data_IF_256386461004
#
_entry.id   IF_256386461004
#
_cell.length_a   1.000
_cell.length_b   1.000
_cell.length_c   1.000
_cell.angle_alpha   90.00
_cell.angle_beta   90.00
_cell.angle_gamma   90.00
#
_symmetry.space_group_name_H-M   'P 1'
#
loop_
_entity.id
_entity.type
_entity.pdbx_description
1 polymer ?
#
# COMPACT_ATOMS: atom_id res chain seq x y z
N UNK A 1 -28.27 12.86 0.24
CA UNK A 1 -26.79 13.33 0.30
C UNK A 1 -26.35 11.81 1.22
N UNK A 2 -25.22 11.48 0.63
CA UNK A 2 -25.02 9.71 1.60
C UNK A 2 -23.84 10.27 1.94
N UNK A 3 -24.18 10.64 3.57
CA UNK A 3 -23.00 11.02 4.64
C UNK A 3 -22.07 10.13 4.61
N UNK A 4 -20.84 10.15 4.74
CA UNK A 4 -19.59 9.05 4.68
C UNK A 4 -19.52 9.01 6.41
N UNK A 5 -19.45 7.99 7.34
CA UNK A 5 -20.30 7.80 8.46
C UNK A 5 -18.61 8.02 9.26
N UNK A 6 -17.61 8.28 8.55
CA UNK A 6 -16.36 7.78 9.67
C UNK A 6 -15.36 8.96 9.25
N UNK A 7 -15.69 9.87 8.89
CA UNK A 7 -14.83 11.37 9.08
C UNK A 7 -14.87 11.69 10.69
N UNK A 8 -15.09 11.04 11.22
CA UNK A 8 -15.13 11.23 13.16
C UNK A 8 -13.79 10.74 13.83
N UNK A 9 -13.13 10.57 13.64
CA UNK A 9 -11.54 9.80 14.24
C UNK A 9 -10.59 11.34 14.74
N UNK A 10 -10.66 12.13 13.98
CA UNK A 10 -10.14 13.13 14.45
C UNK A 10 -10.75 14.49 13.92
N UNK A 11 -11.97 14.89 14.62
CA UNK A 11 -12.77 16.33 14.32
C UNK A 11 -12.10 17.38 14.69
N UNK A 12 -11.15 17.50 15.29
CA UNK A 12 -10.79 18.50 15.52
C UNK A 12 -9.68 19.12 13.77
N UNK A 13 -8.94 18.28 13.13
CA UNK A 13 -8.10 18.33 12.63
C UNK A 13 -9.19 19.19 11.35
N UNK A 14 -9.98 18.08 11.28
CA UNK A 14 -10.75 18.60 9.71
C UNK A 14 -11.97 19.71 9.95
N UNK A 15 -11.86 19.83 11.32
CA UNK A 15 -12.89 21.41 11.98
C UNK A 15 -11.80 22.13 11.52
N UNK A 16 -10.63 22.49 12.14
CA UNK A 16 -9.38 23.16 11.85
C UNK A 16 -9.25 23.56 10.12
N UNK A 17 -8.74 22.51 9.50
CA UNK A 17 -9.13 22.84 7.81
C UNK A 17 -10.53 23.28 7.16
N UNK A 18 -11.23 22.87 7.98
CA UNK A 18 -12.73 23.35 7.16
C UNK A 18 -12.81 25.01 8.06
N UNK A 19 -12.70 25.61 8.98
CA UNK A 19 -12.30 26.86 9.24
C UNK A 19 -11.01 27.75 9.15
N UNK A 20 -10.21 27.48 8.60
CA UNK A 20 -9.08 28.13 8.09
C UNK A 20 -9.15 28.21 6.53
N UNK A 21 -9.79 27.20 5.99
CA UNK A 21 -10.20 27.05 4.66
C UNK A 21 -8.43 26.67 3.76
N UNK A 22 -8.79 26.20 2.62
CA UNK A 22 -7.85 26.15 1.88
C UNK A 22 -6.25 26.82 1.73
N UNK A 23 -6.55 27.87 1.67
CA UNK A 23 -5.60 29.26 1.20
C UNK A 23 -5.09 30.00 2.73
N UNK A 24 -5.67 29.63 3.59
CA UNK A 24 -4.95 30.17 4.85
C UNK A 24 -5.35 31.23 4.57
N UNK A 25 -6.33 32.06 4.58
CA UNK A 25 -6.55 34.19 4.15
C UNK A 25 -5.71 34.53 3.28
N UNK A 26 -4.84 33.60 2.19
CA UNK A 26 -4.47 33.98 1.13
C UNK A 26 -5.25 34.33 0.15
N UNK A 27 -4.85 35.54 -0.97
CA UNK A 27 -5.16 35.50 -1.92
C UNK A 27 -5.02 33.71 -2.87
N UNK A 28 -6.15 33.51 -3.76
CA UNK A 28 -5.58 32.49 -4.63
C UNK A 28 -4.51 32.54 -5.76
N UNK A 29 -4.77 33.93 -5.92
CA UNK A 29 -3.33 33.99 -6.82
C UNK A 29 -2.01 33.90 -6.12
N UNK A 30 -2.06 34.80 -4.64
CA UNK A 30 -0.67 34.41 -4.04
C UNK A 30 -0.60 33.16 -3.71
N UNK A 31 -1.47 32.49 -3.34
CA UNK A 31 -1.17 31.18 -2.96
C UNK A 31 -0.84 30.47 -4.53
N UNK A 32 -1.39 30.46 -5.67
CA UNK A 32 -0.71 29.72 -6.41
C UNK A 32 0.68 29.98 -6.81
N UNK A 33 0.92 31.31 -6.59
CA UNK A 33 2.21 31.73 -7.07
C UNK A 33 3.28 31.17 -5.85
N UNK A 34 2.39 30.71 -4.28
CA UNK A 34 3.66 30.12 -3.45
C UNK A 34 3.46 28.83 -4.17
N UNK A 35 2.48 27.96 -4.59
CA UNK A 35 2.90 26.85 -5.15
C UNK A 35 3.77 26.33 -5.96
N UNK A 36 3.78 27.18 -6.99
CA UNK A 36 4.38 26.94 -8.28
C UNK A 36 5.78 27.32 -8.20
N UNK A 37 6.15 28.29 -7.25
CA UNK A 37 7.41 28.82 -6.84
C UNK A 37 8.46 27.41 -5.67
N UNK A 38 7.70 27.10 -4.78
CA UNK A 38 7.71 26.10 -3.81
C UNK A 38 8.47 24.62 -4.44
N UNK A 39 7.38 24.37 -5.70
CA UNK A 39 8.43 23.30 -6.73
C UNK A 39 9.03 23.77 -7.06
N UNK A 40 9.61 25.05 -7.68
CA UNK A 40 11.00 25.45 -7.90
C UNK A 40 12.07 25.77 -7.07
N UNK A 41 11.89 26.06 -6.14
CA UNK A 41 12.56 26.25 -4.87
C UNK A 41 12.66 25.24 -3.57
N UNK A 42 13.72 24.47 -3.36
CA UNK A 42 14.07 23.55 -2.48
C UNK A 42 14.63 24.22 -0.72
N UNK A 43 14.95 25.00 -1.04
CA UNK A 43 14.86 25.74 0.31
C UNK A 43 14.31 27.00 0.54
N UNK A 44 13.87 27.06 1.58
CA UNK A 44 12.91 28.93 2.47
C UNK A 44 13.52 29.82 2.15
N UNK A 45 14.98 30.13 2.13
CA UNK A 45 15.10 31.64 2.00
C UNK A 45 15.15 31.59 0.38
N UNK A 46 15.54 31.06 -0.65
CA UNK A 46 15.25 30.86 -2.20
C UNK A 46 13.73 30.89 -2.34
N UNK A 47 12.94 30.02 -1.90
CA UNK A 47 11.42 30.68 -2.05
C UNK A 47 11.04 32.04 -1.85
N UNK A 48 11.39 32.68 -0.37
CA UNK A 48 11.46 33.80 0.17
C UNK A 48 11.37 34.82 -0.98
N UNK A 49 12.70 34.48 -1.26
CA UNK A 49 13.69 35.65 -2.66
C UNK A 49 12.74 35.41 -3.57
N UNK A 50 12.26 34.46 -4.26
CA UNK A 50 11.87 34.45 -5.27
C UNK A 50 10.20 34.76 -5.32
N UNK A 51 9.57 35.10 -4.27
CA UNK A 51 8.14 35.41 -4.12
C UNK A 51 8.27 36.59 -3.91
N UNK A 52 9.14 37.43 -3.38
CA UNK A 52 9.39 38.53 -2.86
C UNK A 52 9.78 39.75 -4.12
N UNK A 53 10.44 38.91 -5.30
CA UNK A 53 10.95 39.21 -6.19
C UNK A 53 9.34 39.65 -7.31
N UNK A 54 8.69 38.76 -7.12
CA UNK A 54 7.30 38.63 -7.81
C UNK A 54 6.40 39.94 -6.99
N UNK A 55 6.00 39.42 -5.81
CA UNK A 55 5.24 40.05 -4.87
C UNK A 55 5.75 40.54 -3.71
N UNK A 56 6.64 42.21 -3.82
CA UNK A 56 7.55 42.91 -2.69
C UNK A 56 6.40 43.20 -1.64
N UNK A 57 5.31 42.99 -1.88
CA UNK A 57 4.45 43.59 -0.64
C UNK A 57 3.80 42.41 0.49
N UNK A 58 4.27 41.48 -0.16
CA UNK A 58 4.30 40.12 0.46
C UNK A 58 5.46 40.01 1.89
N UNK A 59 5.45 40.35 3.24
CA UNK A 59 6.57 39.91 3.77
C UNK A 59 7.25 38.92 4.11
N UNK A 60 8.36 38.76 4.14
CA UNK A 60 8.95 37.21 4.59
C UNK A 60 8.69 36.77 5.53
N UNK A 61 7.95 37.17 6.87
CA UNK A 61 7.79 36.67 7.77
C UNK A 61 6.03 35.63 6.85
N UNK A 62 5.34 36.60 6.62
CA UNK A 62 4.15 35.97 6.24
C UNK A 62 4.53 34.74 5.20
N UNK A 63 5.13 35.01 3.96
CA UNK A 63 5.90 33.62 3.04
C UNK A 63 5.82 32.17 4.15
N UNK A 64 7.06 32.93 5.31
CA UNK A 64 7.61 31.29 6.15
C UNK A 64 6.40 30.62 7.14
N UNK A 65 5.57 32.01 7.25
CA UNK A 65 4.68 31.36 8.53
C UNK A 65 3.59 30.78 7.46
N UNK A 66 3.37 30.87 6.04
CA UNK A 66 2.48 30.16 5.19
C UNK A 66 3.14 28.47 4.87
N UNK A 67 4.26 28.95 4.51
CA UNK A 67 5.20 27.45 4.12
C UNK A 67 5.09 26.56 5.28
N UNK A 68 5.59 27.34 7.02
CA UNK A 68 4.58 26.27 7.96
C UNK A 68 3.58 25.60 8.29
N UNK A 69 2.31 26.36 7.83
CA UNK A 69 0.96 26.10 7.67
C UNK A 69 0.67 25.51 6.62
N UNK A 70 1.32 25.41 5.54
CA UNK A 70 1.20 24.22 4.05
C UNK A 70 1.93 23.32 4.36
N UNK A 71 2.62 22.81 4.89
CA UNK A 71 3.30 21.99 5.86
C UNK A 71 2.49 20.67 6.20
N UNK A 72 1.86 21.24 7.15
CA UNK A 72 0.68 21.04 8.33
C UNK A 72 -0.27 20.44 7.52
N UNK A 73 -1.09 21.87 6.19
CA UNK A 73 -1.90 21.73 5.73
C UNK A 73 -1.69 19.89 4.39
N UNK A 74 -0.47 19.79 3.74
CA UNK A 74 -0.19 18.82 3.43
C UNK A 74 -0.33 17.65 4.40
N UNK A 75 0.23 17.51 5.30
CA UNK A 75 0.09 16.28 6.36
C UNK A 75 -1.67 16.08 7.05
N UNK A 76 -2.02 17.19 6.94
CA UNK A 76 -3.62 16.61 7.30
C UNK A 76 -4.88 15.81 6.29
N UNK A 77 -3.87 17.05 5.05
CA UNK A 77 -4.97 16.20 3.68
C UNK A 77 -4.15 14.43 3.53
N UNK A 78 -2.44 14.49 3.75
CA UNK A 78 -2.45 12.96 3.35
C UNK A 78 -3.21 12.05 4.67
N UNK A 79 -3.06 12.73 5.72
CA UNK A 79 -4.14 11.80 6.62
C UNK A 79 -5.34 11.50 6.56
N UNK A 80 -5.84 12.52 5.76
CA UNK A 80 -7.77 12.35 5.31
C UNK A 80 -7.43 11.20 4.17
N UNK A 81 -6.74 11.41 2.86
CA UNK A 81 -6.38 10.27 1.70
C UNK A 81 -6.46 8.91 2.50
N UNK A 82 -5.65 8.89 3.50
CA UNK A 82 -5.17 7.66 4.09
C UNK A 82 -6.41 7.47 5.00
N UNK A 83 -7.00 7.67 5.75
CA UNK A 83 -8.23 7.19 6.17
C UNK A 83 -9.48 7.05 5.02
N UNK A 84 -9.68 7.79 4.70
CA UNK A 84 -10.50 7.48 3.61
C UNK A 84 -10.25 5.81 2.46
N UNK A 85 -8.65 5.72 2.26
CA UNK A 85 -8.50 4.60 1.47
C UNK A 85 -8.68 3.96 2.20
N UNK A 86 -7.99 3.38 3.82
CA UNK A 86 -8.59 2.75 4.92
C UNK A 86 -10.13 2.32 4.89
N UNK A 87 -10.81 3.02 4.60
CA UNK A 87 -11.96 2.79 5.36
C UNK A 87 -12.79 2.33 3.81
N UNK A 88 -12.52 2.26 2.97
CA UNK A 88 -12.60 2.18 0.92
C UNK A 88 -12.24 0.50 1.58
N UNK A 89 -11.03 0.20 1.93
CA UNK A 89 -10.69 -1.41 2.33
C UNK A 89 -11.61 -1.78 2.95
N UNK A 90 -11.70 -1.55 4.17
CA UNK A 90 -12.41 -2.13 5.36
C UNK A 90 -13.65 -2.71 5.03
N UNK A 91 -14.39 -1.53 4.02
CA UNK A 91 -15.53 -1.88 3.45
C UNK A 91 -15.66 -3.05 2.36
N UNK A 92 -14.30 -2.89 1.36
CA UNK A 92 -14.96 -3.92 0.52
C UNK A 92 -14.47 -5.29 1.20
N UNK A 93 -13.47 -5.48 1.94
CA UNK A 93 -13.53 -6.71 3.13
C UNK A 93 -14.43 -7.09 3.58
N UNK A 94 -15.06 -5.94 3.77
CA UNK A 94 -16.49 -6.77 4.78
C UNK A 94 -17.50 -6.87 4.21
N UNK A 95 -17.56 -6.63 2.88
CA UNK A 95 -18.29 -7.30 1.49
C UNK A 95 -17.65 -8.56 1.43
N UNK A 96 -16.70 -8.40 0.77
CA UNK A 96 -16.11 -10.05 0.76
C UNK A 96 -16.44 -10.81 2.06
N UNK A 97 -16.00 -10.39 3.17
CA UNK A 97 -16.54 -11.57 4.16
C UNK A 97 -17.98 -11.93 4.54
N UNK A 98 -19.14 -10.88 4.14
CA UNK A 98 -20.28 -11.14 3.79
C UNK A 98 -20.86 -12.24 2.93
N UNK A 99 -20.21 -12.18 1.46
CA UNK A 99 -20.29 -12.86 0.70
C UNK A 99 -19.32 -14.08 0.77
N UNK A 100 -18.21 -14.53 1.97
CA UNK A 100 -17.78 -15.62 1.75
C UNK A 100 -19.02 -16.24 2.85
N UNK A 101 -19.42 -15.84 4.17
CA UNK A 101 -20.19 -16.04 4.66
C UNK A 101 -22.02 -16.85 4.00
N UNK A 102 -21.92 -16.04 3.31
CA UNK A 102 -23.15 -16.36 2.41
C UNK A 102 -23.17 -18.09 1.46
N UNK A 103 -21.76 -17.88 1.32
CA UNK A 103 -21.14 -19.11 0.22
C UNK A 103 -20.90 -20.17 1.22
N UNK A 104 -20.29 -20.02 2.89
CA UNK A 104 -20.61 -21.22 3.67
C UNK A 104 -21.92 -21.67 3.96
N UNK A 105 -22.65 -20.44 4.14
CA UNK A 105 -24.14 -21.00 4.69
C UNK A 105 -24.99 -22.03 3.54
N UNK A 106 -24.54 -21.57 2.60
CA UNK A 106 -25.46 -22.01 1.37
C UNK A 106 -24.29 -23.44 1.23
N UNK A 107 -22.96 -23.78 1.36
CA UNK A 107 -21.90 -25.08 1.18
C UNK A 107 -22.93 -25.69 2.46
N UNK A 108 -23.22 -25.26 3.12
CA UNK A 108 -23.54 -26.63 4.85
C UNK A 108 -25.30 -27.05 4.43
N UNK A 109 -25.90 -25.93 3.50
CA UNK A 109 -27.05 -26.38 3.60
C UNK A 109 -27.23 -27.54 2.49
N UNK A 110 -26.44 -27.64 1.76
CA UNK A 110 -26.32 -28.67 0.16
C UNK A 110 -25.81 -30.15 1.03
N UNK A 111 -25.02 -29.64 2.35
CA UNK A 111 -24.57 -31.09 2.87
C UNK A 111 -25.86 -31.70 3.52
N UNK A 112 -26.72 -31.36 4.20
CA UNK A 112 -28.06 -31.36 4.96
C UNK A 112 -29.08 -31.94 3.45
N UNK A 113 -29.15 -31.30 2.33
CA UNK A 113 -29.93 -31.77 1.58
C UNK A 113 -30.01 -33.52 0.74
N UNK A 114 -28.48 -33.51 0.65
CA UNK A 114 -27.64 -34.77 -0.26
C UNK A 114 -28.01 -36.06 0.84
N UNK A 115 -27.95 -35.73 2.18
CA UNK A 115 -28.40 -37.16 3.41
C UNK A 115 -30.13 -37.11 2.95
N UNK A 116 -30.88 -36.40 2.20
CA UNK A 116 -32.23 -36.65 2.68
C UNK A 116 -32.79 -37.04 0.58
N UNK A 117 -31.53 -36.62 -0.12
CA UNK A 117 -31.71 -37.34 -1.44
C UNK A 117 -31.68 -39.27 -1.81
N UNK A 118 -30.97 -39.30 -0.94
CA UNK A 118 -30.59 -40.85 -0.79
C UNK A 118 -31.95 -41.81 -0.74
N UNK A 119 -32.59 -41.16 0.33
CA UNK A 119 -33.47 -41.86 0.88
C UNK A 119 -34.97 -41.96 0.30
N UNK A 120 -34.86 -40.78 -0.91
CA UNK A 120 -36.50 -40.74 -1.94
C UNK A 120 -36.42 -40.98 -2.97
N UNK A 121 -34.96 -41.84 -3.77
CA UNK A 121 -34.89 -41.77 -5.05
C UNK A 121 -34.89 -43.80 -4.52
N UNK A 122 -35.53 -44.13 -4.00
CA UNK A 122 -36.15 -45.73 -3.47
C UNK A 122 -37.55 -46.46 -3.53
N UNK A 123 -37.97 -44.76 -3.93
CA UNK A 123 -39.48 -45.20 -3.79
C UNK A 123 -40.75 -44.38 -4.95
N UNK A 124 -40.34 -44.41 -6.00
CA UNK A 124 -40.70 -44.13 -7.01
C UNK A 124 -40.35 -44.13 -8.48
N UNK A 125 -40.84 -45.76 -8.88
CA UNK A 125 -41.04 -45.88 -10.20
C UNK A 125 -42.43 -46.70 -9.96
N UNK A 126 -42.68 -46.32 -11.03
CA UNK A 126 -44.62 -46.21 -10.56
C UNK A 126 -45.24 -45.30 -10.82
N UNK A 127 -45.74 -44.86 -12.36
CA UNK A 127 -46.99 -44.33 -13.09
C UNK A 127 -46.63 -43.91 -13.76
N UNK A 128 -46.19 -43.96 -15.23
CA UNK A 128 -46.66 -43.25 -16.42
C UNK A 128 -47.93 -42.82 -16.30
N UNK A 129 -48.06 -41.04 -17.19
CA UNK A 129 -49.36 -41.33 -17.98
C UNK A 129 -49.17 -39.57 -18.42
N UNK A 130 -49.08 -39.12 -19.44
CA UNK A 130 -49.58 -38.24 -20.45
C UNK A 130 -49.43 -37.04 -20.17
N UNK A 131 -49.16 -36.14 -21.55
CA UNK A 131 -49.19 -35.04 -21.84
C UNK A 131 -51.07 -34.56 -22.23
N UNK A 132 -50.86 -33.18 -22.07
CA UNK A 132 -51.24 -31.92 -22.86
C UNK A 132 -51.40 -30.80 -22.60
N UNK A 133 -50.31 -30.17 -23.04
CA UNK A 133 -50.39 -28.61 -22.97
C UNK A 133 -50.93 -28.01 -24.19
N UNK A 134 -51.82 -26.99 -24.04
CA UNK A 134 -52.60 -26.53 -25.28
C UNK A 134 -51.59 -25.22 -25.43
N UNK A 135 -51.05 -24.80 -26.65
CA UNK A 135 -50.54 -24.07 -26.99
C UNK A 135 -51.83 -23.06 -27.64
N UNK A 136 -51.85 -21.50 -27.42
CA UNK A 136 -51.97 -20.52 -28.29
C UNK A 136 -51.36 -19.10 -27.52
N UNK A 137 -50.57 -18.18 -27.90
CA UNK A 137 -50.75 -16.94 -28.52
C UNK A 137 -49.72 -16.47 -29.23
N UNK A 138 -49.11 -17.26 -30.47
CA UNK A 138 -48.31 -16.45 -31.16
C UNK A 138 -48.28 -15.04 -31.85
N UNK A 139 -47.32 -14.20 -31.53
CA UNK A 139 -48.11 -13.15 -32.25
C UNK A 139 -46.67 -11.64 -31.95
N UNK A 140 -45.52 -12.34 -31.09
CA UNK A 140 -44.05 -11.34 -30.76
C UNK A 140 -42.97 -12.19 -31.11
N UNK A 141 -42.47 -12.97 -31.70
CA UNK A 141 -41.10 -13.11 -31.71
C UNK A 141 -40.37 -12.83 -32.49
N UNK A 142 -40.30 -12.01 -33.60
CA UNK A 142 -39.39 -11.31 -34.40
C UNK A 142 -38.69 -10.27 -33.33
N UNK A 143 -39.15 -9.62 -32.59
CA UNK A 143 -38.75 -8.50 -31.91
C UNK A 143 -38.29 -8.76 -30.45
N UNK A 144 -38.48 -10.06 -30.05
CA UNK A 144 -37.09 -10.75 -29.00
C UNK A 144 -36.39 -11.35 -29.30
N UNK A 145 -36.30 -11.70 -30.47
CA UNK A 145 -35.07 -12.23 -30.92
C UNK A 145 -33.84 -11.03 -31.27
N UNK A 146 -34.17 -10.02 -31.78
CA UNK A 146 -33.26 -9.34 -31.70
C UNK A 146 -33.03 -8.27 -30.66
N UNK A 147 -33.90 -8.18 -29.50
CA UNK A 147 -33.63 -7.84 -28.14
C UNK A 147 -32.61 -8.63 -27.68
N UNK A 148 -33.05 -9.88 -27.87
CA UNK A 148 -32.12 -10.50 -26.55
C UNK A 148 -30.70 -10.74 -27.70
N UNK A 149 -30.27 -10.60 -28.51
CA UNK A 149 -29.22 -10.75 -29.48
C UNK A 149 -28.67 -9.51 -28.98
N UNK A 150 -29.20 -8.40 -28.88
CA UNK A 150 -28.26 -6.93 -28.36
C UNK A 150 -27.81 -7.11 -26.71
N UNK A 151 -28.86 -7.96 -25.83
CA UNK A 151 -28.93 -7.81 -24.39
C UNK A 151 -27.67 -8.71 -24.32
N UNK A 152 -27.28 -10.38 -25.02
CA UNK A 152 -25.96 -10.99 -25.56
C UNK A 152 -24.76 -10.54 -25.84
N UNK A 153 -25.06 -9.37 -26.85
CA UNK A 153 -23.44 -8.62 -26.94
C UNK A 153 -23.20 -7.64 -26.03
N UNK A 154 -24.18 -6.89 -25.22
CA UNK A 154 -23.51 -5.95 -23.85
C UNK A 154 -23.12 -7.00 -22.83
N UNK A 155 -23.74 -7.87 -22.82
CA UNK A 155 -23.33 -8.78 -21.26
C UNK A 155 -21.82 -9.39 -22.03
N UNK A 156 -21.60 -9.87 -23.36
CA UNK A 156 -19.69 -10.10 -23.51
C UNK A 156 -19.04 -8.77 -23.31
N UNK A 157 -19.55 -8.18 -24.21
CA UNK A 157 -18.73 -5.97 -23.91
C UNK A 157 -18.49 -5.93 -22.02
N UNK A 158 -19.50 -6.01 -21.31
CA UNK A 158 -19.80 -6.06 -19.86
C UNK A 158 -18.15 -7.11 -19.56
N UNK A 159 -18.39 -8.11 -19.70
CA UNK A 159 -17.05 -9.82 -19.78
C UNK A 159 -16.09 -8.91 -20.46
N UNK A 160 -16.18 -8.80 -21.20
CA UNK A 160 -14.64 -8.56 -21.37
C UNK A 160 -14.11 -7.39 -21.11
N UNK A 161 -14.53 -6.07 -20.70
CA UNK A 161 -14.28 -4.74 -20.45
C UNK A 161 -13.50 -5.05 -18.81
N UNK A 162 -14.30 -6.12 -18.25
CA UNK A 162 -14.12 -6.81 -16.96
C UNK A 162 -12.60 -7.67 -16.94
N UNK A 163 -12.63 -8.52 -17.75
CA UNK A 163 -11.69 -9.54 -18.12
C UNK A 163 -10.30 -8.53 -18.17
N UNK A 164 -10.82 -7.75 -19.39
CA UNK A 164 -9.35 -7.33 -19.52
C UNK A 164 -8.78 -6.32 -18.50
N UNK A 165 -9.74 -5.36 -17.22
CA UNK A 165 -9.01 -4.83 -16.20
C UNK A 165 -8.90 -6.04 -15.39
N UNK A 166 -9.30 -6.89 -15.22
CA UNK A 166 -8.49 -8.43 -14.23
C UNK A 166 -7.35 -8.58 -14.52
N UNK A 167 -7.10 -8.61 -15.99
CA UNK A 167 -5.73 -8.92 -16.67
C UNK A 167 -4.81 -7.79 -15.94
N UNK A 168 -5.22 -6.64 -16.31
CA UNK A 168 -4.51 -5.47 -16.25
C UNK A 168 -3.74 -5.52 -14.75
N UNK A 169 -4.96 -5.49 -13.92
CA UNK A 169 -4.46 -5.75 -12.12
C UNK A 169 -3.79 -6.61 -12.22
N UNK A 170 -3.77 -7.75 -12.37
CA UNK A 170 -3.14 -8.94 -12.30
C UNK A 170 -1.26 -8.79 -12.86
N UNK A 171 -1.08 -8.32 -13.90
CA UNK A 171 0.07 -8.03 -14.33
C UNK A 171 0.47 -7.02 -13.62
N UNK A 172 -0.05 -6.00 -12.74
CA UNK A 172 0.35 -4.85 -11.99
C UNK A 172 0.64 -5.17 -11.21
N UNK A 173 0.44 -6.36 -10.31
CA UNK A 173 0.42 -6.66 -8.84
C UNK A 173 1.51 -7.77 -9.23
N UNK A 174 1.47 -8.91 -10.19
CA UNK A 174 3.04 -9.39 -10.59
C UNK A 174 3.98 -8.43 -10.49
N UNK A 175 4.15 -7.27 -11.50
CA UNK A 175 5.23 -6.36 -11.61
C UNK A 175 5.42 -5.93 -10.48
N UNK A 176 4.82 -5.73 -9.26
CA UNK A 176 4.91 -4.98 -7.80
C UNK A 176 5.75 -5.75 -6.70
N UNK A 177 5.01 -7.23 -7.23
CA UNK A 177 5.47 -8.41 -6.44
C UNK A 177 6.94 -8.71 -6.49
N UNK A 178 7.36 -8.58 -8.10
CA UNK A 178 8.48 -8.73 -8.58
C UNK A 178 9.54 -8.14 -8.01
N UNK A 179 9.02 -7.07 -8.04
CA UNK A 179 9.81 -5.10 -7.23
C UNK A 179 10.51 -5.51 -5.75
N UNK A 180 9.18 -5.90 -5.21
CA UNK A 180 9.55 -6.20 -3.88
C UNK A 180 10.11 -7.31 -3.15
N UNK A 181 10.11 -8.79 -4.56
CA UNK A 181 11.01 -9.99 -4.06
C UNK A 181 12.83 -9.27 -4.16
N UNK A 182 12.51 -8.86 -5.54
CA UNK A 182 14.39 -8.11 -5.58
C UNK A 182 14.92 -7.19 -4.53
N UNK A 183 13.84 -6.27 -4.27
CA UNK A 183 14.28 -5.69 -3.09
C UNK A 183 14.92 -6.19 -1.85
N UNK A 184 14.16 -7.19 -1.40
CA UNK A 184 14.28 -8.12 -0.16
C UNK A 184 15.28 -8.90 -0.49
N UNK A 185 15.70 -9.31 -1.59
CA UNK A 185 16.61 -10.84 -1.80
C UNK A 185 18.29 -9.65 -1.60
N UNK A 186 17.76 -8.95 -2.36
CA UNK A 186 19.07 -7.52 -2.43
C UNK A 186 19.73 -7.15 -0.70
N UNK A 187 18.83 -6.72 -0.13
CA UNK A 187 18.42 -6.60 1.63
C UNK A 187 19.30 -8.09 2.04
N UNK A 188 19.20 -9.13 1.90
CA UNK A 188 19.31 -10.31 2.77
C UNK A 188 20.46 -10.93 2.23
N UNK A 189 20.75 -10.35 1.10
CA UNK A 189 22.37 -10.43 -0.15
C UNK A 189 23.81 -9.72 0.74
N UNK A 190 22.70 -8.18 1.27
CA UNK A 190 23.56 -7.69 2.05
C UNK A 190 23.94 -7.77 3.47
N UNK A 191 22.85 -8.70 4.10
CA UNK A 191 22.95 -9.13 5.56
C UNK A 191 23.81 -10.26 5.71
N UNK A 192 23.92 -10.90 4.76
CA UNK A 192 24.66 -12.73 4.42
C UNK A 192 26.04 -11.95 4.41
N UNK A 193 26.59 -10.46 2.99
CA UNK A 193 27.47 -9.65 2.85
C UNK A 193 28.48 -9.88 4.41
N UNK A 194 27.57 -8.99 4.83
CA UNK A 194 27.90 -8.32 6.61
C UNK A 194 28.28 -9.02 7.40
N UNK A 195 27.77 -10.47 7.59
CA UNK A 195 27.92 -11.74 8.12
C UNK A 195 29.17 -12.32 7.70
N UNK A 196 29.38 -12.77 6.76
CA UNK A 196 30.38 -13.26 6.18
C UNK A 196 31.82 -12.07 6.57
N UNK A 197 31.83 -10.82 6.40
CA UNK A 197 32.57 -9.96 6.79
C UNK A 197 33.03 -10.05 7.89
N UNK A 198 32.14 -9.87 8.78
CA UNK A 198 32.49 -9.73 10.37
C UNK A 198 32.56 -11.46 11.28
N UNK A 199 32.44 -12.19 10.16
CA UNK A 199 33.52 -13.74 10.64
C UNK A 199 34.73 -13.54 9.87
N UNK A 200 34.76 -13.61 9.23
CA UNK A 200 36.49 -13.41 8.25
C UNK A 200 37.25 -12.67 9.51
N UNK A 201 36.70 -10.85 9.60
CA UNK A 201 37.19 -10.22 10.41
C UNK A 201 37.40 -11.40 11.70
N UNK A 202 36.74 -11.59 12.60
CA UNK A 202 37.09 -12.37 13.73
C UNK A 202 37.45 -13.43 13.59
N UNK A 203 38.13 -14.29 12.41
CA UNK A 203 38.97 -15.38 12.29
C UNK A 203 40.18 -14.61 11.67
N UNK A 204 40.67 -13.53 11.68
CA UNK A 204 41.66 -13.01 11.23
C UNK A 204 42.14 -12.27 12.76
N UNK A 205 41.47 -11.45 13.69
CA UNK A 205 41.67 -10.94 14.58
C UNK A 205 42.19 -12.10 15.38
N UNK A 206 42.10 -13.43 15.27
CA UNK A 206 42.08 -14.40 16.27
C UNK A 206 43.72 -14.96 15.74
N UNK A 207 43.41 -15.37 14.70
CA UNK A 207 44.70 -15.26 14.02
C UNK A 207 46.08 -14.50 14.00
N UNK A 208 45.79 -13.23 14.33
CA UNK A 208 46.69 -12.46 14.78
C UNK A 208 47.11 -11.97 16.29
N UNK A 209 45.88 -12.75 17.07
CA UNK A 209 46.58 -12.73 18.79
C UNK A 209 47.02 -13.49 18.97
N UNK A 210 46.73 -15.01 18.44
CA UNK A 210 47.32 -16.04 18.49
C UNK A 210 49.19 -15.64 17.78
N UNK A 211 49.08 -15.22 16.80
CA UNK A 211 51.05 -14.86 16.29
C UNK A 211 51.34 -13.84 16.96
N UNK A 212 50.74 -12.78 17.78
CA UNK A 212 51.63 -12.21 18.82
C UNK A 212 51.71 -12.27 19.93
N UNK A 213 50.98 -13.51 20.58
CA UNK A 213 51.21 -14.18 21.83
C UNK A 213 52.55 -15.37 21.53
N UNK A 214 52.47 -16.15 20.70
CA UNK A 214 54.00 -16.35 19.90
C UNK A 214 54.99 -15.45 20.23
N UNK A 215 54.95 -14.06 19.80
CA UNK A 215 56.15 -13.59 19.99
C UNK A 215 56.46 -12.68 21.04
N UNK A 216 55.34 -12.94 21.83
CA UNK A 216 55.87 -11.72 23.29
C UNK A 216 56.55 -13.11 24.02
N UNK A 217 56.23 -14.28 23.77
CA UNK A 217 57.12 -15.78 24.75
C UNK A 217 58.82 -15.93 24.26
N UNK A 218 59.35 -14.89 23.31
CA UNK A 218 60.35 -14.76 22.72
C UNK A 218 61.30 -13.42 23.32
N UNK A 219 60.65 -12.46 23.86
CA UNK A 219 61.37 -10.92 24.80
C UNK A 219 61.50 -11.47 25.98
N UNK A 220 61.59 -11.93 26.78
CA UNK A 220 62.22 -12.70 28.55
C UNK A 220 63.40 -12.84 28.48
N UNK A 221 64.30 -12.04 27.97
CA UNK A 221 65.73 -12.36 27.88
C UNK A 221 66.39 -10.47 26.87
N UNK A 222 65.55 -9.46 27.77
CA UNK A 222 66.62 -8.02 27.34
C UNK A 222 67.69 -8.31 28.95
N UNK A 223 68.49 -8.66 28.09
CA UNK A 223 70.22 -8.31 29.32
C UNK A 223 70.36 -6.66 29.41
N UNK A 224 69.97 -6.17 30.54
CA UNK A 224 70.60 -4.65 30.54
C UNK A 224 71.71 -4.61 30.77
N UNK A 225 72.51 -3.71 30.38
CA UNK A 225 73.55 -3.35 30.54
C UNK A 225 73.83 -2.86 31.72
N UNK A 226 74.81 -3.26 32.77
CA UNK A 226 74.51 -2.83 33.93
C UNK A 226 75.90 -1.59 33.63
N UNK A 227 76.64 -0.75 33.20
CA UNK A 227 77.58 0.07 32.84
C UNK A 227 76.36 1.08 32.48
N UNK A 228 74.87 1.30 32.14
CA UNK A 228 74.23 2.28 32.22
C UNK A 228 72.96 2.91 33.34
N UNK A 229 73.57 2.11 34.03
CA UNK A 229 72.77 2.25 35.50
C UNK A 229 74.16 3.19 36.18
N UNK A 230 75.18 2.58 36.41
CA UNK A 230 76.36 3.99 37.26
C UNK A 230 76.36 5.26 36.13
N UNK A 231 76.22 6.13 35.35
CA UNK A 231 76.12 7.22 34.55
C UNK A 231 74.92 8.14 35.41
N UNK A 232 73.98 7.58 36.59
CA UNK A 232 72.93 8.34 36.89
C UNK A 232 73.49 8.47 38.42
N UNK A 233 74.18 8.48 39.30
CA UNK A 233 75.00 8.62 40.20
C UNK A 233 75.93 10.29 40.42
#
# INVERSE_FOLDING_TARGET
MRVIPYLLSDDNDNKLLFSIGHTDNWSDEDHQLFVNTRQKCNTTPALVAAIQSKCPDLTAEAIVNHEAWYKIYLSLREKQKSNIRKWRKEKEMEKKIREDKMIAENAEEIFCEESNLDIAKKLRLGASNKHETKATTSGNVVNISSANRKKELIRQWKMEKENKRSIEEQQSKRLMESKLAAQEKRKQERLKMIQTTLLDYHKRKLTELSANASKDDSKTERKYDPAMIESFR
#
